data_IF_321427667512
#
_entry.id   IF_321427667512
#
_cell.length_a   1.000
_cell.length_b   1.000
_cell.length_c   1.000
_cell.angle_alpha   90.00
_cell.angle_beta   90.00
_cell.angle_gamma   90.00
#
_symmetry.space_group_name_H-M   'P 1'
#
loop_
_entity.id
_entity.type
_entity.pdbx_description
1 polymer ?
#
# COMPACT_ATOMS: atom_id res chain seq x y z
N UNK A 1 75.63 57.30 -3.80
CA UNK A 1 73.80 56.54 -3.78
C UNK A 1 73.63 55.11 -3.47
N UNK A 2 73.47 55.28 -2.13
CA UNK A 2 73.07 53.93 -1.85
C UNK A 2 71.91 53.68 -1.94
N UNK A 3 71.22 52.64 -2.50
CA UNK A 3 70.15 52.28 -2.37
C UNK A 3 69.63 50.89 -1.55
N UNK A 4 68.63 51.28 -0.31
CA UNK A 4 68.66 49.79 0.28
C UNK A 4 67.81 49.07 -0.17
N UNK A 5 67.46 47.96 -0.49
CA UNK A 5 66.57 47.23 -0.58
C UNK A 5 65.84 46.85 1.35
N UNK A 6 64.50 47.02 1.10
CA UNK A 6 64.10 46.60 2.30
C UNK A 6 62.79 45.32 2.19
N UNK A 7 63.60 44.05 2.65
CA UNK A 7 62.81 43.01 2.56
C UNK A 7 61.43 43.26 3.50
N UNK A 8 60.35 42.72 2.55
CA UNK A 8 59.48 42.20 3.10
C UNK A 8 59.03 40.96 3.84
N UNK A 9 58.92 40.20 4.66
CA UNK A 9 58.43 39.08 4.94
C UNK A 9 57.26 38.24 4.45
N UNK A 10 57.01 37.32 3.82
CA UNK A 10 55.76 36.58 3.70
C UNK A 10 55.22 35.90 4.68
N UNK A 11 54.19 36.06 4.82
CA UNK A 11 53.35 35.28 6.17
C UNK A 11 52.80 34.76 5.55
N UNK A 12 52.79 33.07 5.41
CA UNK A 12 51.87 31.80 4.94
C UNK A 12 50.82 31.63 5.76
N UNK A 13 50.06 31.95 5.86
CA UNK A 13 48.80 31.43 6.67
C UNK A 13 48.23 30.60 6.37
N UNK A 14 48.46 29.50 7.16
CA UNK A 14 47.81 28.24 7.17
C UNK A 14 46.55 28.16 6.96
N UNK A 15 45.64 27.20 6.20
CA UNK A 15 44.29 27.55 6.66
C UNK A 15 43.85 26.61 6.98
N UNK A 16 43.96 25.53 8.08
CA UNK A 16 43.19 24.48 8.60
C UNK A 16 41.62 24.46 7.81
N UNK A 17 41.52 23.58 7.01
CA UNK A 17 40.38 23.40 6.76
C UNK A 17 39.81 22.08 7.73
N UNK A 18 38.88 22.44 8.78
CA UNK A 18 38.12 21.46 9.34
C UNK A 18 36.85 21.01 8.71
N UNK A 19 37.34 19.25 8.11
CA UNK A 19 36.59 19.01 7.19
C UNK A 19 35.22 18.70 8.53
N UNK A 20 33.92 18.98 8.27
CA UNK A 20 32.78 18.53 9.12
C UNK A 20 32.35 17.21 8.42
N UNK A 21 32.17 16.32 9.80
CA UNK A 21 31.87 15.17 8.70
C UNK A 21 30.52 14.88 8.10
N UNK A 22 30.08 14.78 7.02
CA UNK A 22 28.91 14.47 6.42
C UNK A 22 28.13 13.60 7.02
N UNK A 23 27.37 13.76 8.07
CA UNK A 23 26.43 13.17 8.66
C UNK A 23 25.89 12.52 7.58
N UNK A 24 25.89 10.90 8.04
CA UNK A 24 25.02 9.70 6.92
C UNK A 24 23.74 9.57 7.71
N UNK A 25 22.73 10.13 6.79
CA UNK A 25 21.48 10.50 6.58
C UNK A 25 20.84 9.17 7.47
N UNK A 26 20.63 8.71 8.05
CA UNK A 26 20.10 7.19 8.58
C UNK A 26 19.06 6.96 7.25
N UNK A 27 18.84 6.05 6.91
CA UNK A 27 18.33 5.57 5.25
C UNK A 27 17.26 5.22 6.64
N UNK A 28 15.68 5.27 5.96
CA UNK A 28 14.85 4.56 6.87
C UNK A 28 14.49 2.82 7.64
N UNK A 29 14.88 3.24 8.63
CA UNK A 29 15.31 1.99 9.30
C UNK A 29 14.49 0.86 8.62
N UNK A 30 14.39 0.05 9.12
CA UNK A 30 13.55 -1.45 8.85
C UNK A 30 12.09 -1.29 9.32
N UNK A 31 10.44 -1.21 8.59
CA UNK A 31 9.71 -1.08 8.65
C UNK A 31 9.09 -2.31 9.15
N UNK A 32 8.72 -2.07 10.68
CA UNK A 32 7.67 -3.00 11.50
C UNK A 32 7.07 -3.95 9.84
N UNK A 33 7.09 -5.24 9.96
CA UNK A 33 5.67 -6.35 9.27
C UNK A 33 4.47 -5.74 9.17
N UNK A 34 3.82 -5.07 7.98
CA UNK A 34 1.76 -5.28 8.52
C UNK A 34 1.25 -6.31 8.67
N UNK A 35 0.42 -5.94 9.88
CA UNK A 35 0.26 -7.93 10.72
C UNK A 35 -1.43 -7.80 11.13
N UNK A 36 -1.77 -8.91 11.02
CA UNK A 36 -3.28 -8.79 11.30
C UNK A 36 -3.60 -10.28 12.21
N UNK A 37 -3.18 -10.11 13.48
CA UNK A 37 -3.52 -10.88 14.64
C UNK A 37 -2.32 -12.01 14.21
N UNK A 38 -0.88 -10.88 14.20
CA UNK A 38 0.61 -11.91 13.62
C UNK A 38 0.56 -12.33 12.52
N UNK A 39 0.15 -12.48 11.40
CA UNK A 39 -0.04 -12.59 10.21
C UNK A 39 0.15 -11.57 9.41
N UNK A 40 1.07 -12.06 8.43
CA UNK A 40 1.51 -10.45 7.45
C UNK A 40 1.34 -11.10 6.36
N UNK A 41 1.60 -10.24 4.86
CA UNK A 41 2.25 -10.80 3.88
C UNK A 41 3.31 -11.47 3.78
N UNK A 42 3.21 -12.38 1.98
CA UNK A 42 3.98 -13.29 2.31
C UNK A 42 5.75 -12.79 2.49
N UNK A 43 6.22 -13.71 2.98
CA UNK A 43 8.09 -12.50 3.18
C UNK A 43 8.49 -13.02 1.88
N UNK A 44 8.49 -13.58 1.29
CA UNK A 44 9.19 -14.34 0.16
C UNK A 44 9.28 -13.78 -1.24
N UNK A 45 7.74 -13.15 -1.18
CA UNK A 45 7.02 -12.43 -2.44
C UNK A 45 8.22 -11.50 -2.91
N UNK A 46 8.75 -11.19 -4.41
CA UNK A 46 9.42 -10.53 -4.87
C UNK A 46 8.57 -9.30 -5.34
N UNK A 47 7.54 -9.31 -5.22
CA UNK A 47 5.94 -8.10 -5.73
C UNK A 47 5.19 -7.99 -4.80
N UNK A 48 5.56 -6.50 -4.10
CA UNK A 48 5.54 -6.49 -3.14
C UNK A 48 5.42 -4.39 -2.72
N UNK A 49 3.91 -4.36 -2.67
CA UNK A 49 3.45 -2.92 -2.29
C UNK A 49 2.89 -2.35 -0.74
N UNK A 50 3.40 -1.82 -0.27
CA UNK A 50 2.67 -0.85 1.01
C UNK A 50 2.64 0.36 0.60
N UNK A 51 0.86 0.87 1.31
CA UNK A 51 0.73 2.41 1.02
C UNK A 51 -0.25 2.61 2.27
N UNK A 52 -0.31 4.33 2.56
CA UNK A 52 -1.51 4.65 3.82
C UNK A 52 -1.71 5.65 2.80
N UNK A 53 -2.93 5.98 4.19
CA UNK A 53 -3.92 6.95 3.91
C UNK A 53 -4.23 7.58 5.04
N UNK A 54 -4.32 8.55 5.04
CA UNK A 54 -5.33 9.31 6.24
C UNK A 54 -7.00 9.89 5.93
N UNK A 55 -7.59 9.24 6.39
CA UNK A 55 -9.24 9.68 5.90
C UNK A 55 -10.20 10.62 6.87
N UNK A 56 -10.67 11.39 6.77
CA UNK A 56 -11.20 12.30 7.61
C UNK A 56 -12.91 11.58 8.13
N UNK A 57 -12.97 10.59 8.42
CA UNK A 57 -14.43 10.14 8.36
C UNK A 57 -14.47 8.98 9.62
N UNK A 58 -15.28 8.87 10.46
CA UNK A 58 -15.40 7.54 11.49
C UNK A 58 -14.91 5.96 11.24
N UNK A 59 -14.32 5.75 12.32
CA UNK A 59 -13.83 4.46 11.89
C UNK A 59 -14.67 3.14 11.19
N UNK A 60 -15.88 3.35 12.25
CA UNK A 60 -16.93 2.65 11.42
C UNK A 60 -17.45 2.70 9.87
N UNK A 61 -17.10 3.91 9.74
CA UNK A 61 -17.80 4.09 8.24
C UNK A 61 -16.44 3.64 7.40
N UNK A 62 -15.48 4.16 7.59
CA UNK A 62 -14.29 3.38 6.99
C UNK A 62 -13.55 1.66 6.67
N UNK A 63 -14.32 1.37 8.00
CA UNK A 63 -14.29 -0.12 8.10
C UNK A 63 -15.81 -1.23 7.52
N UNK A 64 -16.50 -0.39 7.66
CA UNK A 64 -17.61 -0.92 6.93
C UNK A 64 -17.51 -0.92 5.45
N UNK A 65 -17.20 0.50 4.99
CA UNK A 65 -17.04 0.16 3.43
C UNK A 65 -15.67 -0.84 2.49
N UNK A 66 -14.74 -1.27 3.88
CA UNK A 66 -13.41 -2.18 3.28
C UNK A 66 -14.63 -3.32 3.19
N UNK A 67 -14.99 -3.69 4.32
CA UNK A 67 -15.45 -4.85 4.85
C UNK A 67 -16.97 -5.35 3.96
N UNK A 68 -17.83 -4.24 3.71
CA UNK A 68 -18.60 -4.87 2.89
C UNK A 68 -18.45 -4.86 0.79
N UNK A 69 -17.99 -5.91 0.84
CA UNK A 69 -17.14 -6.90 -0.36
C UNK A 69 -18.23 -6.44 -1.21
N UNK A 70 -19.75 -6.61 -0.97
CA UNK A 70 -20.59 -6.74 -2.28
C UNK A 70 -21.24 -5.42 -2.76
N UNK A 71 -20.40 -3.96 -1.85
CA UNK A 71 -20.98 -3.37 -1.95
C UNK A 71 -20.24 -2.24 -2.71
N UNK A 72 -18.69 -2.98 -3.13
CA UNK A 72 -17.37 -2.75 -3.66
C UNK A 72 -17.97 -1.71 -4.93
N UNK A 73 -18.59 -2.93 -6.25
CA UNK A 73 -18.85 -2.06 -7.24
C UNK A 73 -19.44 -0.81 -7.39
N UNK A 74 -19.72 -0.15 -6.00
CA UNK A 74 -20.57 1.05 -5.98
C UNK A 74 -19.29 2.10 -5.13
N UNK A 75 -18.50 1.77 -5.37
CA UNK A 75 -17.44 3.14 -4.56
C UNK A 75 -15.88 2.52 -5.13
N UNK A 76 -15.71 1.34 -5.62
CA UNK A 76 -14.41 1.22 -6.02
C UNK A 76 -14.05 1.06 -7.52
N UNK A 77 -14.01 1.75 -8.49
CA UNK A 77 -14.08 2.05 -9.74
C UNK A 77 -13.68 1.12 -10.31
N UNK A 78 -12.33 -0.06 -10.52
CA UNK A 78 -11.96 -0.79 -11.40
C UNK A 78 -12.39 -1.91 -10.46
N UNK A 79 -13.33 -2.33 -9.29
CA UNK A 79 -14.49 -3.21 -9.33
C UNK A 79 -15.70 -3.23 -10.30
N UNK A 80 -15.60 -4.24 -10.99
CA UNK A 80 -17.21 -4.41 -11.97
C UNK A 80 -18.10 -5.47 -10.94
N UNK A 81 -17.39 -6.53 -10.37
CA UNK A 81 -18.62 -7.69 -10.18
C UNK A 81 -18.37 -7.50 -8.45
N UNK A 82 -18.84 -8.27 -7.50
CA UNK A 82 -18.65 -8.64 -5.93
C UNK A 82 -19.67 -9.51 -5.08
N UNK A 83 -19.12 -10.37 -5.08
CA UNK A 83 -20.09 -11.59 -4.70
C UNK A 83 -19.99 -12.16 -3.21
N UNK A 84 -20.27 -12.06 -2.22
CA UNK A 84 -20.26 -13.04 -1.07
C UNK A 84 -20.59 -14.39 -1.39
N UNK A 85 -19.52 -15.49 -1.02
CA UNK A 85 -20.05 -17.05 -1.07
C UNK A 85 -20.35 -17.80 -0.06
N UNK A 86 -20.37 -16.82 1.32
CA UNK A 86 -20.75 -17.38 2.19
C UNK A 86 -21.87 -16.76 3.19
N UNK A 87 -22.61 -16.94 3.52
CA UNK A 87 -24.30 -16.15 4.26
C UNK A 87 -23.62 -15.54 5.31
N UNK A 88 -24.20 -14.49 5.84
CA UNK A 88 -23.83 -13.52 7.83
C UNK A 88 -22.34 -12.86 7.35
N UNK A 89 -22.36 -12.45 8.47
CA UNK A 89 -21.40 -11.17 8.82
C UNK A 89 -19.33 -11.81 8.34
N UNK A 90 -19.32 -11.40 7.59
CA UNK A 90 -17.76 -11.21 7.44
C UNK A 90 -16.72 -11.99 9.02
N UNK A 91 -15.94 -12.69 8.89
CA UNK A 91 -15.66 -13.54 9.53
C UNK A 91 -14.36 -14.43 9.27
N UNK A 92 -13.15 -14.65 9.78
CA UNK A 92 -12.73 -15.82 9.41
C UNK A 92 -12.91 -17.02 8.71
N UNK A 93 -12.44 -17.56 7.58
CA UNK A 93 -12.60 -18.19 6.58
C UNK A 93 -14.58 -18.03 5.88
N UNK A 94 -14.32 -16.84 5.57
CA UNK A 94 -15.44 -15.85 4.83
C UNK A 94 -14.66 -16.10 3.16
N UNK A 95 -15.69 -16.72 2.32
CA UNK A 95 -15.12 -16.23 0.90
C UNK A 95 -16.33 -15.29 -0.38
N UNK A 96 -15.50 -14.48 -0.86
CA UNK A 96 -15.88 -13.39 -1.94
C UNK A 96 -14.73 -13.94 -3.04
N UNK A 97 -16.14 -13.69 -4.20
CA UNK A 97 -15.41 -13.31 -5.47
C UNK A 97 -15.70 -11.71 -6.01
N UNK A 98 -14.45 -11.56 -6.94
CA UNK A 98 -14.94 -10.12 -7.35
C UNK A 98 -13.95 -10.33 -8.82
N UNK A 99 -14.44 -9.11 -9.72
CA UNK A 99 -13.49 -8.77 -11.18
C UNK A 99 -13.47 -7.59 -11.06
N UNK A 100 -12.01 -7.38 -11.63
CA UNK A 100 -11.09 -6.51 -12.10
C UNK A 100 -10.81 -6.62 -12.95
N UNK A 101 -10.92 -5.46 -14.41
CA UNK A 101 -10.32 -5.41 -15.42
C UNK A 101 -8.74 -5.57 -15.56
N UNK A 102 -7.79 -5.79 -15.92
CA UNK A 102 -6.42 -5.97 -16.42
C UNK A 102 -5.84 -5.35 -17.41
N UNK A 103 -5.13 -3.93 -17.08
CA UNK A 103 -4.55 -3.11 -18.50
C UNK A 103 -4.05 -3.95 -19.07
N UNK A 104 -4.32 -3.02 -20.51
CA UNK A 104 -3.84 -4.31 -21.65
C UNK A 104 -2.08 -3.91 -21.40
N UNK A 105 -1.40 -4.82 -21.21
CA UNK A 105 0.21 -4.74 -21.39
C UNK A 105 0.74 -6.06 -20.99
N UNK A 106 1.81 -6.83 -22.05
CA UNK A 106 1.44 -6.75 -23.65
C UNK A 106 0.12 -7.80 -23.55
N UNK A 107 -0.45 -8.25 -23.09
CA UNK A 107 -1.84 -9.19 -23.49
C UNK A 107 -2.85 -8.15 -23.90
N UNK A 108 -3.73 -9.00 -24.54
CA UNK A 108 -5.01 -8.41 -24.54
C UNK A 108 -5.84 -7.86 -23.09
N UNK A 109 -6.47 -7.08 -23.09
CA UNK A 109 -7.36 -6.47 -21.96
C UNK A 109 -8.33 -7.60 -22.18
N UNK A 110 -8.26 -8.17 -20.73
CA UNK A 110 -8.80 -9.53 -19.88
C UNK A 110 -8.88 -8.90 -18.06
N UNK A 111 -9.71 -9.86 -17.82
CA UNK A 111 -10.78 -9.39 -16.39
C UNK A 111 -10.04 -10.39 -15.52
N UNK A 112 -9.64 -10.04 -14.75
CA UNK A 112 -9.02 -11.07 -13.08
C UNK A 112 -10.32 -10.97 -12.66
N UNK A 113 -10.54 -12.67 -12.41
CA UNK A 113 -11.46 -13.14 -11.24
C UNK A 113 -10.71 -13.31 -10.40
N UNK A 114 -11.10 -12.92 -8.86
CA UNK A 114 -10.45 -12.62 -7.88
C UNK A 114 -11.26 -13.90 -6.69
N UNK A 115 -11.15 -14.75 -6.26
CA UNK A 115 -11.46 -15.63 -5.10
C UNK A 115 -10.84 -15.51 -3.56
N UNK A 116 -10.95 -14.39 -2.98
CA UNK A 116 -10.50 -13.89 -1.85
C UNK A 116 -10.97 -15.06 -0.33
N UNK A 117 -10.39 -15.44 0.18
CA UNK A 117 -10.54 -16.01 2.00
C UNK A 117 -10.30 -15.23 2.71
N UNK A 118 -10.90 -14.81 3.85
CA UNK A 118 -10.80 -14.28 5.30
C UNK A 118 -9.90 -15.05 5.78
N UNK A 119 -8.46 -14.78 6.20
CA UNK A 119 -7.75 -15.75 6.74
C UNK A 119 -8.14 -15.10 8.33
N UNK A 120 -7.61 -14.14 8.72
CA UNK A 120 -7.68 -13.48 9.50
C UNK A 120 -8.44 -11.81 10.03
N UNK A 121 -9.24 -11.96 10.83
CA UNK A 121 -9.95 -10.50 10.98
C UNK A 121 -10.21 -9.95 12.68
N UNK A 122 -10.20 -9.17 12.99
CA UNK A 122 -10.45 -8.07 14.14
C UNK A 122 -10.93 -7.03 13.43
N UNK A 123 -11.85 -6.87 14.36
CA UNK A 123 -13.26 -6.13 13.95
C UNK A 123 -12.57 -4.43 14.35
N UNK A 124 -13.22 -3.62 13.43
CA UNK A 124 -12.36 -2.34 13.38
C UNK A 124 -10.66 -1.96 13.66
N UNK A 125 -10.14 -3.07 13.28
CA UNK A 125 -8.43 -2.96 13.68
C UNK A 125 -8.14 -3.49 12.44
N UNK A 126 -8.14 -5.03 12.03
CA UNK A 126 -7.32 -5.52 10.69
C UNK A 126 -8.31 -6.80 10.07
N UNK A 127 -7.48 -6.78 8.91
CA UNK A 127 -8.21 -8.03 7.77
C UNK A 127 -7.09 -8.44 7.21
N UNK A 128 -6.83 -9.25 6.85
CA UNK A 128 -5.85 -9.89 6.26
C UNK A 128 -6.79 -11.00 5.13
N UNK A 129 -6.93 -11.37 3.98
CA UNK A 129 -7.30 -12.06 2.68
C UNK A 129 -5.97 -12.87 2.53
N UNK A 130 -6.23 -13.73 1.28
CA UNK A 130 -5.39 -14.51 0.53
C UNK A 130 -6.62 -14.48 -0.47
N UNK A 131 -6.22 -14.96 -2.05
CA UNK A 131 -6.97 -15.37 -3.02
C UNK A 131 -6.12 -15.43 -4.16
N UNK A 132 -6.41 -16.60 -5.05
CA UNK A 132 -5.54 -16.58 -6.43
C UNK A 132 -6.66 -15.63 -7.08
N UNK A 133 -5.97 -14.71 -8.07
CA UNK A 133 -6.99 -13.67 -9.24
C UNK A 133 -6.48 -14.49 -10.64
N UNK A 134 -7.09 -14.95 -11.23
CA UNK A 134 -7.06 -15.66 -12.75
C UNK A 134 -7.62 -14.90 -13.71
N UNK A 135 -7.13 -15.43 -14.76
CA UNK A 135 -7.61 -14.62 -16.02
C UNK A 135 -7.15 -15.48 -17.00
N UNK A 136 -6.88 -14.99 -18.49
CA UNK A 136 -6.88 -15.66 -19.53
C UNK A 136 -5.35 -15.92 -19.15
N UNK A 137 -4.54 -16.78 -19.22
CA UNK A 137 -3.12 -16.77 -19.03
C UNK A 137 -2.19 -16.46 -17.83
N UNK A 138 -3.07 -16.02 -17.18
CA UNK A 138 -2.82 -15.70 -15.97
C UNK A 138 -2.97 -16.31 -14.54
N UNK A 139 -2.55 -16.10 -13.58
CA UNK A 139 -2.58 -16.53 -11.94
C UNK A 139 -1.32 -16.06 -11.51
N UNK A 140 -2.27 -15.68 -10.44
CA UNK A 140 -1.30 -14.41 -9.33
C UNK A 140 -1.80 -14.98 -7.70
N UNK A 141 -1.03 -14.95 -7.29
CA UNK A 141 -1.24 -15.54 -5.89
C UNK A 141 -1.35 -14.21 -5.03
N UNK A 142 -2.40 -13.82 -4.35
CA UNK A 142 -2.22 -12.66 -3.68
C UNK A 142 -2.49 -12.78 -2.15
N UNK A 143 -1.60 -12.25 -1.13
CA UNK A 143 -1.58 -11.83 0.47
C UNK A 143 -1.88 -10.47 0.54
N UNK A 144 -2.89 -10.27 0.85
CA UNK A 144 -3.22 -8.66 1.25
C UNK A 144 -3.78 -8.40 3.03
N UNK A 145 -3.14 -7.56 3.33
CA UNK A 145 -3.39 -7.32 5.04
C UNK A 145 -3.80 -5.52 4.80
N UNK A 146 -4.68 -5.27 5.99
CA UNK A 146 -5.37 -4.01 6.48
C UNK A 146 -5.20 -3.45 7.49
N UNK A 147 -5.15 -2.28 7.85
CA UNK A 147 -5.05 -2.07 9.05
C UNK A 147 -5.59 -0.72 9.37
N UNK A 148 -6.54 -0.58 10.67
CA UNK A 148 -6.99 0.56 10.66
C UNK A 148 -7.06 1.61 12.16
N UNK A 149 -6.61 2.62 12.12
CA UNK A 149 -6.07 2.89 13.61
C UNK A 149 -6.44 4.50 13.83
N UNK A 150 -7.73 4.75 14.72
CA UNK A 150 -7.90 5.79 14.89
C UNK A 150 -6.72 6.82 15.28
N UNK A 151 -6.84 8.28 14.47
CA UNK A 151 -5.87 9.17 14.72
C UNK A 151 -6.75 10.51 15.32
N UNK A 152 -6.23 11.90 15.57
CA UNK A 152 -6.71 13.44 15.80
C UNK A 152 -7.21 13.36 14.59
N UNK A 153 -6.88 12.98 13.42
CA UNK A 153 -7.64 13.74 12.10
C UNK A 153 -8.31 12.39 11.41
N UNK A 154 -9.02 11.67 12.36
CA UNK A 154 -9.97 10.73 11.62
C UNK A 154 -9.42 9.19 11.73
N UNK A 155 -8.95 8.51 10.54
CA UNK A 155 -8.28 6.80 10.24
C UNK A 155 -6.83 6.87 9.65
N UNK A 156 -5.84 6.57 10.11
CA UNK A 156 -5.18 6.06 9.26
C UNK A 156 -5.76 4.45 8.67
N UNK A 157 -5.31 4.60 7.28
CA UNK A 157 -5.61 2.97 7.04
C UNK A 157 -4.48 2.98 5.89
N UNK A 158 -3.23 1.67 6.51
CA UNK A 158 -2.39 1.07 5.92
C UNK A 158 -2.96 -0.31 5.05
N UNK A 159 -2.34 -0.12 3.96
CA UNK A 159 -2.18 -1.72 3.35
C UNK A 159 -0.81 -2.19 2.77
N UNK A 160 -0.85 -3.56 2.88
CA UNK A 160 0.07 -3.79 2.51
C UNK A 160 -0.35 -5.31 2.20
N UNK A 161 0.14 -5.71 0.30
CA UNK A 161 -0.29 -6.86 -0.70
C UNK A 161 1.13 -7.40 -1.14
N UNK A 162 1.44 -8.51 -1.33
CA UNK A 162 2.11 -9.09 -2.03
C UNK A 162 1.60 -10.25 -3.42
N UNK A 163 2.29 -10.32 -4.42
CA UNK A 163 1.99 -11.16 -5.42
C UNK A 163 2.90 -11.62 -5.66
N UNK A 164 2.47 -13.77 -6.32
CA UNK A 164 3.38 -14.90 -6.76
C UNK A 164 2.89 -15.26 -7.61
N UNK A 165 3.32 -15.61 -8.37
CA UNK A 165 2.81 -16.26 -9.87
C UNK A 165 3.74 -16.22 -11.14
N UNK A 166 3.80 -17.03 -11.85
CA UNK A 166 4.89 -17.14 -13.09
C UNK A 166 5.14 -15.90 -13.79
N UNK A 167 3.65 -15.26 -14.01
CA UNK A 167 3.54 -14.23 -15.12
C UNK A 167 4.38 -13.11 -14.02
N UNK A 168 3.72 -12.57 -12.97
CA UNK A 168 3.97 -11.63 -11.77
C UNK A 168 5.64 -12.14 -11.50
N UNK A 169 6.27 -13.15 -11.56
CA UNK A 169 7.85 -13.32 -11.32
C UNK A 169 8.71 -12.91 -12.67
N UNK A 170 8.13 -13.43 -13.42
CA UNK A 170 9.08 -12.83 -14.98
C UNK A 170 9.08 -11.33 -15.21
N UNK A 171 8.25 -10.60 -14.75
CA UNK A 171 8.67 -9.09 -14.66
C UNK A 171 7.96 -8.37 -13.27
N UNK A 172 9.12 -8.21 -12.31
CA UNK A 172 8.83 -7.78 -10.83
C UNK A 172 8.33 -6.12 -11.24
N UNK A 173 9.23 -6.02 -11.86
CA UNK A 173 9.11 -4.06 -12.13
C UNK A 173 8.12 -3.80 -12.60
N UNK A 174 7.61 -4.67 -13.37
CA UNK A 174 5.88 -3.72 -14.06
C UNK A 174 4.81 -4.30 -13.34
N UNK A 175 5.15 -5.63 -12.32
CA UNK A 175 4.02 -6.21 -11.68
C UNK A 175 4.26 -5.52 -10.18
N UNK A 176 5.10 -4.64 -9.80
CA UNK A 176 4.91 -3.89 -8.55
C UNK A 176 4.60 -2.72 -8.92
N UNK A 177 4.56 -2.42 -10.15
CA UNK A 177 4.21 -1.00 -10.43
C UNK A 177 2.14 -0.96 -10.48
N UNK A 178 2.43 -2.39 -11.52
CA UNK A 178 0.33 -2.65 -11.05
C UNK A 178 -0.37 -2.65 -9.53
N UNK A 179 0.51 -3.07 -9.25
CA UNK A 179 0.39 -3.30 -7.70
C UNK A 179 -0.16 -2.14 -6.56
N UNK A 180 1.25 -1.29 -7.30
CA UNK A 180 0.94 0.45 -6.06
C UNK A 180 -0.08 1.16 -6.81
N UNK A 181 0.03 0.97 -8.03
CA UNK A 181 -1.34 1.79 -8.66
C UNK A 181 -2.60 1.18 -8.39
N UNK A 182 -2.98 0.24 -8.47
CA UNK A 182 -4.37 -0.87 -7.75
C UNK A 182 -4.48 0.20 -5.66
N UNK A 183 -3.37 -0.44 -5.39
CA UNK A 183 -3.68 0.11 -4.16
C UNK A 183 -3.85 1.54 -3.88
N UNK A 184 -2.85 2.01 -3.94
CA UNK A 184 -3.33 3.64 -3.85
C UNK A 184 -4.03 4.18 -4.56
N UNK A 185 -4.81 3.44 -5.52
CA UNK A 185 -6.30 4.02 -6.21
C UNK A 185 -7.53 3.44 -5.04
N UNK A 186 -7.08 2.15 -4.89
CA UNK A 186 -7.98 1.53 -3.84
C UNK A 186 -8.19 2.71 -2.30
N UNK A 187 -7.30 2.72 -2.21
CA UNK A 187 -7.12 3.77 -0.65
C UNK A 187 -7.58 5.32 -1.25
N UNK A 188 -7.65 5.74 -2.48
CA UNK A 188 -8.29 6.91 -2.74
C UNK A 188 -9.77 7.04 -3.12
N UNK A 189 -10.10 5.80 -3.42
CA UNK A 189 -11.43 5.97 -3.70
C UNK A 189 -12.14 5.10 -2.42
N UNK A 190 -11.33 4.74 -1.30
CA UNK A 190 -12.19 4.25 0.15
C UNK A 190 -12.52 5.61 0.74
N UNK A 191 -10.64 6.68 0.67
CA UNK A 191 -11.10 8.33 0.95
C UNK A 191 -12.18 9.00 0.59
N UNK A 192 -12.50 9.20 -0.34
CA UNK A 192 -13.30 9.85 -1.24
C UNK A 192 -14.96 9.59 -0.74
N UNK A 193 -15.14 8.43 -0.68
CA UNK A 193 -16.19 7.51 -0.76
C UNK A 193 -16.45 7.79 0.90
N UNK A 194 -15.66 7.74 1.69
CA UNK A 194 -15.86 7.80 3.57
C UNK A 194 -16.16 8.91 3.96
N UNK A 195 -15.07 9.96 3.25
CA UNK A 195 -15.69 11.32 3.56
C UNK A 195 -16.87 12.07 3.10
N UNK A 196 -16.96 11.70 1.79
CA UNK A 196 -18.54 12.23 0.98
C UNK A 196 -19.47 11.65 2.37
N UNK A 197 -19.71 10.37 2.85
CA UNK A 197 -20.73 9.86 3.74
C UNK A 197 -20.97 10.41 4.69
N UNK A 198 -19.15 11.03 5.29
CA UNK A 198 -19.36 11.29 6.72
C UNK A 198 -19.55 12.38 6.98
N UNK A 199 -19.95 13.25 5.75
CA UNK A 199 -20.71 14.71 5.84
C UNK A 199 -21.98 14.75 5.12
N UNK A 200 -22.40 13.23 4.77
CA UNK A 200 -23.86 13.54 4.47
C UNK A 200 -24.37 12.72 5.93
N UNK A 201 -23.87 12.80 6.97
CA UNK A 201 -24.69 11.75 8.14
C UNK A 201 -24.78 13.01 9.09
N UNK A 202 -26.21 13.85 9.39
CA UNK A 202 -26.05 14.69 10.38
C UNK A 202 -25.36 14.55 11.57
N UNK A 203 -24.59 14.54 12.38
CA UNK A 203 -24.13 14.76 14.08
C UNK A 203 -25.48 14.14 14.93
#
# INVERSE_FOLDING_TARGET
MRATLAIIPLVVGLLAATAVPAGATAGPGPRTPLTCRGAGVDPDARVRHRAEIVIDAPLRTVWNLQTDVEGRPSWQAPVTTAERLDPGPLRRGSAFRWTTPVPPNPTPATSLQITSTVEQLRHHTCVRWTGPATGEGLHIDGVHVWTFTKTRGGVRVTTEETHTGPQVDADVPTATTILRQGLEGWLSDLKATAEARAHHQPR
#
